data_IF_226614870456
#
_entry.id   IF_226614870456
#
_cell.length_a   1.000
_cell.length_b   1.000
_cell.length_c   1.000
_cell.angle_alpha   90.00
_cell.angle_beta   90.00
_cell.angle_gamma   90.00
#
_symmetry.space_group_name_H-M   'P 1'
#
loop_
_entity.id
_entity.type
_entity.pdbx_description
1 polymer ?
#
# COMPACT_ATOMS: atom_id res chain seq x y z
N UNK A 1 6.20 -18.58 26.11
CA UNK A 1 5.66 -17.70 26.43
C UNK A 1 5.53 -16.97 24.52
N UNK A 2 4.31 -16.62 23.70
CA UNK A 2 4.63 -16.15 22.68
C UNK A 2 4.91 -15.27 22.35
N UNK A 3 5.82 -15.41 21.82
CA UNK A 3 7.13 -14.13 20.86
C UNK A 3 6.21 -13.18 19.40
N UNK A 4 5.25 -12.61 19.89
CA UNK A 4 4.88 -12.37 18.55
C UNK A 4 5.69 -11.59 17.41
N UNK A 5 6.60 -11.03 17.85
CA UNK A 5 7.79 -10.57 16.95
C UNK A 5 8.62 -11.85 16.34
N UNK A 6 8.37 -12.88 16.75
CA UNK A 6 9.06 -14.14 16.16
C UNK A 6 8.35 -15.57 15.83
N UNK A 7 8.02 -15.81 15.08
CA UNK A 7 6.98 -16.82 14.08
C UNK A 7 7.75 -17.46 13.10
N UNK A 8 7.18 -18.38 12.30
CA UNK A 8 7.51 -18.96 11.56
C UNK A 8 7.48 -18.39 9.88
N UNK A 9 6.77 -17.38 10.11
CA UNK A 9 6.73 -16.19 8.93
C UNK A 9 7.55 -14.54 9.32
N UNK A 10 7.82 -14.87 10.12
CA UNK A 10 8.49 -13.03 9.99
C UNK A 10 9.24 -13.11 11.78
N UNK A 11 10.15 -12.71 11.58
CA UNK A 11 11.39 -12.19 12.97
C UNK A 11 12.05 -10.56 12.77
N UNK A 12 11.13 -10.04 13.81
CA UNK A 12 11.06 -8.44 13.82
C UNK A 12 11.53 -7.98 14.87
N UNK A 13 11.61 -6.60 14.84
CA UNK A 13 12.08 -5.72 16.01
C UNK A 13 10.73 -6.35 17.67
N UNK A 14 11.65 -6.74 18.51
CA UNK A 14 10.60 -6.76 20.04
C UNK A 14 10.58 -5.63 20.26
N UNK A 15 10.28 -4.34 20.22
CA UNK A 15 10.11 -3.13 20.81
C UNK A 15 9.06 -2.68 20.19
N UNK A 16 8.46 -2.86 19.04
CA UNK A 16 7.09 -2.70 18.88
C UNK A 16 6.19 -3.12 20.10
N UNK A 17 6.41 -4.02 20.67
CA UNK A 17 5.90 -5.08 21.51
C UNK A 17 6.07 -4.67 22.94
N UNK A 18 6.80 -3.58 23.70
CA UNK A 18 7.15 -3.24 24.70
C UNK A 18 5.67 -2.39 24.80
N UNK A 19 5.07 -3.04 26.65
CA UNK A 19 4.45 -3.06 27.55
C UNK A 19 4.44 -1.08 27.64
N UNK A 20 4.94 -0.46 27.66
CA UNK A 20 5.35 1.05 27.44
C UNK A 20 4.90 1.34 26.56
N UNK A 21 5.18 1.12 24.74
CA UNK A 21 4.70 1.39 23.89
C UNK A 21 3.26 0.99 23.96
N UNK A 22 3.22 -0.21 23.84
CA UNK A 22 1.54 -0.40 23.67
C UNK A 22 0.27 -0.25 24.36
N UNK A 23 0.71 -0.24 25.55
CA UNK A 23 -0.69 1.08 26.45
C UNK A 23 -0.62 2.08 26.00
N UNK A 24 -0.21 2.82 24.74
CA UNK A 24 -0.46 4.12 24.35
C UNK A 24 -1.80 3.75 23.31
N UNK A 25 -1.83 2.26 22.65
CA UNK A 25 -2.60 2.12 21.64
C UNK A 25 -3.90 2.32 22.10
N UNK A 26 -4.92 2.42 21.08
CA UNK A 26 -6.10 2.24 21.57
C UNK A 26 -7.08 1.94 20.06
N UNK A 27 -6.63 1.06 19.32
CA UNK A 27 -7.11 0.33 17.90
C UNK A 27 -8.32 -0.15 18.30
N UNK A 28 -9.24 0.50 17.01
CA UNK A 28 -10.90 -0.15 17.18
C UNK A 28 -10.62 -1.37 17.00
N UNK A 29 -11.53 -1.88 17.78
CA UNK A 29 -12.25 -3.52 17.65
C UNK A 29 -12.02 -4.20 16.01
N UNK A 30 -12.51 -3.81 15.46
CA UNK A 30 -12.20 -4.11 13.51
C UNK A 30 -11.50 -2.77 12.92
N UNK A 31 -10.80 -3.23 12.43
CA UNK A 31 -10.02 -2.17 11.38
C UNK A 31 -10.27 -2.57 9.92
N UNK A 32 -10.62 -1.87 9.06
CA UNK A 32 -11.18 -2.22 8.03
C UNK A 32 -10.03 -1.22 6.56
N UNK A 33 -9.62 -1.90 5.41
CA UNK A 33 -8.91 -1.42 4.25
C UNK A 33 -10.24 -0.98 3.71
N UNK A 34 -10.36 0.31 2.98
CA UNK A 34 -10.93 1.17 1.69
C UNK A 34 -9.75 1.49 0.76
N UNK A 35 -10.17 0.54 0.14
CA UNK A 35 -9.39 0.87 -1.21
C UNK A 35 -9.82 1.38 -1.77
N UNK A 36 -9.09 2.32 -2.39
CA UNK A 36 -9.28 3.97 -3.64
C UNK A 36 -8.27 3.70 -4.78
N UNK A 37 -7.87 2.82 -5.21
CA UNK A 37 -6.92 2.42 -6.17
C UNK A 37 -7.86 2.91 -7.81
N UNK A 38 -9.24 2.24 -7.78
CA UNK A 38 -10.25 2.76 -8.81
C UNK A 38 -10.30 4.58 -8.56
N UNK A 39 -10.21 4.77 -7.61
CA UNK A 39 -10.94 6.46 -7.69
C UNK A 39 -9.35 7.50 -7.89
N UNK A 40 -8.87 7.34 -6.53
CA UNK A 40 -7.24 8.20 -6.26
C UNK A 40 -6.51 8.13 -6.80
N UNK A 41 -6.61 6.71 -7.17
CA UNK A 41 -5.31 6.12 -7.77
C UNK A 41 -5.13 6.04 -9.36
N UNK A 42 -6.29 6.51 -10.01
CA UNK A 42 -6.35 6.63 -11.20
C UNK A 42 -6.45 7.92 -11.67
N UNK A 43 -6.32 9.00 -10.46
CA UNK A 43 -5.95 10.71 -10.49
C UNK A 43 -4.45 10.52 -10.71
N UNK A 44 -3.47 9.60 -10.64
CA UNK A 44 -2.11 9.56 -10.88
C UNK A 44 -1.98 10.18 -12.53
N UNK A 45 -1.24 10.89 -12.87
CA UNK A 45 -0.52 11.54 -14.48
C UNK A 45 -0.62 10.41 -14.92
N UNK A 46 -1.45 10.16 -16.33
CA UNK A 46 -1.20 9.16 -17.43
C UNK A 46 -1.74 7.54 -16.69
N UNK A 47 -2.50 7.60 -15.39
CA UNK A 47 -3.02 6.32 -15.03
C UNK A 47 -4.32 6.54 -15.96
N UNK A 48 -4.64 5.23 -16.89
CA UNK A 48 -5.99 5.59 -17.40
C UNK A 48 -6.79 3.69 -17.56
N UNK A 49 -7.67 3.87 -16.58
CA UNK A 49 -8.40 2.24 -16.51
C UNK A 49 -9.48 1.91 -17.13
N UNK A 50 -9.34 1.29 -18.41
CA UNK A 50 -10.57 0.90 -18.93
C UNK A 50 -11.67 0.56 -18.17
N UNK A 51 -12.79 0.33 -19.15
CA UNK A 51 -13.99 -0.38 -18.13
C UNK A 51 -13.81 -1.96 -17.38
N UNK A 52 -13.46 -2.59 -18.58
CA UNK A 52 -13.14 -4.02 -17.99
C UNK A 52 -12.15 -4.25 -17.43
N UNK A 53 -10.96 -3.25 -16.99
CA UNK A 53 -9.82 -3.43 -16.27
C UNK A 53 -10.09 -3.10 -14.96
N UNK A 54 -10.96 -1.99 -14.88
CA UNK A 54 -11.81 -1.49 -13.58
C UNK A 54 -12.55 -3.10 -12.73
N UNK A 55 -13.21 -3.53 -14.28
CA UNK A 55 -13.79 -4.53 -13.66
C UNK A 55 -12.86 -5.68 -12.73
N UNK A 56 -11.76 -6.37 -13.55
CA UNK A 56 -11.05 -7.17 -13.09
C UNK A 56 -10.13 -6.50 -12.09
N UNK A 57 -9.73 -5.46 -11.90
CA UNK A 57 -9.37 -4.96 -10.41
C UNK A 57 -9.50 -4.75 -9.19
N UNK A 58 -11.28 -4.71 -9.34
CA UNK A 58 -12.23 -4.88 -8.17
C UNK A 58 -12.13 -6.34 -8.01
N UNK A 59 -12.06 -6.82 -8.77
CA UNK A 59 -12.18 -8.93 -8.74
C UNK A 59 -10.98 -9.45 -7.61
N UNK A 60 -10.10 -8.67 -8.45
CA UNK A 60 -8.59 -8.87 -7.86
C UNK A 60 -8.95 -8.15 -6.25
N UNK A 61 -8.86 -6.97 -6.00
CA UNK A 61 -9.55 -6.48 -4.73
C UNK A 61 -10.21 -7.40 -3.40
N UNK A 62 -11.38 -7.75 -3.95
CA UNK A 62 -12.40 -8.69 -3.53
C UNK A 62 -11.87 -9.74 -3.30
N UNK A 63 -10.81 -10.69 -3.88
CA UNK A 63 -10.18 -11.96 -3.76
C UNK A 63 -9.36 -12.11 -2.84
N UNK A 64 -8.27 -10.79 -2.63
CA UNK A 64 -7.29 -10.19 -2.00
C UNK A 64 -8.29 -10.07 -0.55
N UNK A 65 -9.41 -9.68 -0.18
CA UNK A 65 -9.66 -9.56 0.91
C UNK A 65 -10.35 -8.35 1.47
N UNK A 66 -9.95 -7.39 0.42
CA UNK A 66 -10.24 -5.70 0.63
C UNK A 66 -11.86 -5.46 0.96
N UNK A 67 -12.30 -5.04 2.55
CA UNK A 67 -13.31 -4.78 2.87
C UNK A 67 -14.67 -3.74 2.06
N UNK A 68 -14.00 -2.63 1.45
CA UNK A 68 -14.34 -1.25 0.33
C UNK A 68 -13.38 -1.18 -0.60
N UNK A 69 -14.23 -1.10 -1.41
CA UNK A 69 -13.89 -0.78 -2.88
C UNK A 69 -14.29 0.46 -3.23
N UNK A 70 -13.57 1.59 -3.49
CA UNK A 70 -14.36 3.24 -3.90
C UNK A 70 -14.10 2.99 -5.36
N UNK A 71 -15.25 2.63 -5.98
CA UNK A 71 -15.10 2.08 -7.53
C UNK A 71 -14.98 3.11 -8.33
N UNK A 72 -14.64 4.59 -8.52
CA UNK A 72 -14.51 5.69 -9.06
C UNK A 72 -15.39 7.39 -8.85
N UNK A 73 -15.55 7.88 -9.26
CA UNK A 73 -16.15 9.07 -9.61
C UNK A 73 -17.29 8.98 -10.45
N UNK A 74 -18.60 8.48 -10.36
CA UNK A 74 -19.64 8.48 -11.48
C UNK A 74 -20.14 9.89 -12.66
N UNK A 75 -19.60 10.77 -12.05
CA UNK A 75 -19.45 12.47 -12.63
C UNK A 75 -18.43 12.69 -13.46
N UNK A 76 -17.77 11.43 -13.55
CA UNK A 76 -15.93 11.79 -14.50
C UNK A 76 -16.74 11.63 -15.88
N UNK A 77 -17.24 10.52 -16.39
CA UNK A 77 -17.66 9.95 -17.75
C UNK A 77 -18.63 8.87 -17.54
N UNK A 78 -19.29 8.84 -18.67
CA UNK A 78 -20.15 7.58 -18.92
C UNK A 78 -19.47 6.14 -18.71
N UNK A 79 -18.14 6.07 -19.09
CA UNK A 79 -17.34 5.03 -19.10
C UNK A 79 -17.43 4.83 -17.72
N UNK A 80 -16.80 5.70 -16.68
CA UNK A 80 -16.68 5.65 -15.28
C UNK A 80 -17.87 4.89 -14.74
N UNK A 81 -19.03 5.82 -15.10
CA UNK A 81 -20.55 5.49 -14.53
C UNK A 81 -20.61 3.78 -14.99
N UNK A 82 -20.60 3.43 -15.86
CA UNK A 82 -20.87 1.94 -16.27
C UNK A 82 -19.99 0.73 -15.46
N UNK A 83 -18.33 1.61 -15.64
CA UNK A 83 -17.65 0.70 -14.68
C UNK A 83 -18.41 0.34 -13.81
N UNK A 84 -18.55 1.77 -12.55
CA UNK A 84 -19.26 1.61 -11.25
C UNK A 84 -20.24 0.24 -10.98
N UNK A 85 -21.38 0.82 -11.80
CA UNK A 85 -22.23 0.02 -11.90
C UNK A 85 -21.89 -1.65 -12.61
N UNK A 86 -21.47 -2.21 -13.20
CA UNK A 86 -20.62 -3.41 -13.79
C UNK A 86 -19.93 -3.62 -12.44
N UNK A 87 -19.14 -2.89 -11.61
CA UNK A 87 -18.63 -3.53 -10.11
C UNK A 87 -19.69 -3.99 -9.03
N UNK A 88 -20.62 -2.91 -8.90
CA UNK A 88 -21.59 -2.59 -7.93
C UNK A 88 -22.43 -4.05 -8.21
N UNK A 89 -22.90 -4.71 -9.68
CA UNK A 89 -23.39 -5.51 -9.40
C UNK A 89 -22.99 -7.11 -9.89
N UNK A 90 -21.30 -7.15 -9.10
CA UNK A 90 -20.82 -8.35 -9.51
C UNK A 90 -21.35 -9.09 -8.23
N UNK A 91 -22.04 -8.53 -6.88
CA UNK A 91 -22.49 -9.41 -5.94
C UNK A 91 -21.25 -9.52 -5.54
N UNK A 92 -19.82 -8.61 -5.07
CA UNK A 92 -19.14 -8.74 -4.40
C UNK A 92 -18.97 -8.52 -2.92
N UNK A 93 -17.59 -9.70 -2.22
CA UNK A 93 -17.64 -9.18 -0.50
C UNK A 93 -17.47 -8.21 -0.17
N UNK A 94 -16.64 -7.56 -0.81
CA UNK A 94 -16.48 -6.18 -0.65
C UNK A 94 -17.53 -5.04 -0.96
N UNK A 95 -17.85 -4.08 0.09
CA UNK A 95 -18.89 -3.38 0.15
C UNK A 95 -17.83 -2.07 -0.95
N UNK A 96 -19.19 -1.96 -2.22
CA UNK A 96 -18.83 -1.20 -3.40
C UNK A 96 -19.25 0.79 -3.08
N UNK A 97 -18.49 1.68 -2.99
CA UNK A 97 -18.30 2.98 -2.71
C UNK A 97 -17.96 3.35 -4.12
N UNK A 98 -18.70 4.95 -4.35
CA UNK A 98 -17.95 5.43 -5.17
C UNK A 98 -18.00 7.31 -4.40
N UNK A 99 -17.22 7.79 -5.07
CA UNK A 99 -17.05 9.45 -4.98
C UNK A 99 -17.89 10.34 -5.48
N UNK A 100 -18.19 11.13 -4.57
CA UNK A 100 -19.02 12.49 -4.83
C UNK A 100 -18.49 13.83 -4.31
N UNK A 101 -18.61 14.80 -5.55
CA UNK A 101 -18.69 15.81 -4.40
C UNK A 101 -20.02 16.30 -3.94
N UNK A 102 -20.49 17.14 -2.93
CA UNK A 102 -21.33 18.02 -2.31
C UNK A 102 -22.28 18.74 -3.15
N UNK A 103 -22.63 17.61 -3.92
CA UNK A 103 -23.69 18.20 -5.23
C UNK A 103 -24.70 16.58 -4.89
N UNK A 104 -25.68 17.35 -4.62
CA UNK A 104 -27.25 16.45 -4.56
C UNK A 104 -27.41 15.38 -5.13
N UNK A 105 -27.35 16.35 -6.77
CA UNK A 105 -27.54 15.14 -7.76
C UNK A 105 -26.19 14.38 -8.43
N UNK A 106 -25.18 14.11 -7.78
CA UNK A 106 -24.21 13.60 -7.58
C UNK A 106 -24.88 11.78 -7.19
N UNK A 107 -24.76 12.59 -5.79
CA UNK A 107 -25.51 11.50 -5.31
C UNK A 107 -26.72 10.60 -5.26
N UNK A 108 -27.89 11.39 -6.20
CA UNK A 108 -28.44 10.63 -7.03
C UNK A 108 -27.92 9.44 -7.78
N UNK A 109 -27.05 9.83 -8.89
CA UNK A 109 -26.63 9.00 -9.68
C UNK A 109 -25.01 7.88 -8.84
N UNK A 110 -24.66 8.03 -7.77
CA UNK A 110 -24.26 6.84 -7.00
C UNK A 110 -25.40 6.09 -6.64
N UNK A 111 -26.21 6.04 -5.93
CA UNK A 111 -27.56 5.56 -5.70
C UNK A 111 -27.44 4.54 -7.11
N UNK A 112 -27.95 5.05 -7.86
CA UNK A 112 -28.61 4.64 -9.54
C UNK A 112 -27.61 4.10 -9.69
N UNK A 113 -26.06 3.79 -9.53
CA UNK A 113 -25.35 2.56 -9.57
C UNK A 113 -25.19 1.30 -8.95
N UNK A 114 -25.70 1.34 -7.96
CA UNK A 114 -26.47 0.46 -7.04
C UNK A 114 -24.87 0.44 -6.06
N UNK A 115 -24.29 1.65 -5.39
CA UNK A 115 -23.31 1.75 -4.46
C UNK A 115 -23.56 1.05 -3.35
N UNK A 116 -23.29 0.52 -2.23
CA UNK A 116 -23.47 0.56 -0.56
C UNK A 116 -23.36 1.78 0.06
N UNK A 117 -22.38 2.83 -0.37
CA UNK A 117 -21.95 3.86 0.13
C UNK A 117 -21.38 5.15 -0.59
N UNK A 118 -21.14 6.14 -0.13
CA UNK A 118 -20.78 7.20 -0.71
C UNK A 118 -20.20 7.70 -0.38
N UNK A 119 -18.44 8.36 -0.89
CA UNK A 119 -17.72 9.38 0.09
C UNK A 119 -18.23 10.71 -0.72
N UNK A 120 -18.17 11.59 0.25
CA UNK A 120 -18.65 12.92 -0.17
C UNK A 120 -17.50 14.11 0.17
N UNK A 121 -17.07 14.81 -0.74
CA UNK A 121 -15.85 15.33 -0.65
C UNK A 121 -16.32 17.05 -0.02
N UNK A 122 -15.34 17.73 0.46
CA UNK A 122 -15.34 19.46 0.80
C UNK A 122 -14.29 19.84 1.38
N UNK A 123 -13.81 20.75 0.68
CA UNK A 123 -12.34 21.72 1.36
C UNK A 123 -12.56 21.77 2.75
N UNK A 124 -11.86 21.58 3.71
CA UNK A 124 -11.95 22.11 5.08
C UNK A 124 -11.39 23.08 5.27
N UNK A 125 -10.38 23.92 4.90
CA UNK A 125 -9.24 25.19 5.13
C UNK A 125 -9.78 25.69 4.01
N UNK A 126 -10.18 26.87 5.23
CA UNK A 126 -10.82 28.17 4.85
C UNK A 126 -10.00 29.01 3.53
N UNK A 127 -8.83 28.86 3.41
CA UNK A 127 -7.54 29.17 2.21
C UNK A 127 -8.45 28.51 0.92
N UNK A 128 -8.62 27.30 0.71
CA UNK A 128 -8.47 26.40 -0.25
C UNK A 128 -10.16 26.44 -0.63
N UNK A 129 -10.99 26.59 0.51
CA UNK A 129 -12.36 26.74 0.15
C UNK A 129 -12.39 28.80 -0.76
N UNK A 130 -11.65 29.22 -0.68
CA UNK A 130 -12.21 30.71 -0.53
C UNK A 130 -11.03 30.83 -2.32
N UNK A 131 -9.49 30.25 -2.03
CA UNK A 131 -8.84 30.11 -3.09
C UNK A 131 -8.38 29.63 -4.76
N UNK A 132 -9.20 28.30 -4.11
CA UNK A 132 -9.50 27.38 -4.98
C UNK A 132 -10.97 26.72 -5.57
N UNK A 133 -11.61 27.11 -4.55
CA UNK A 133 -12.93 26.57 -4.88
C UNK A 133 -14.07 28.41 -5.18
N UNK A 134 -13.06 29.55 -5.09
CA UNK A 134 -14.00 30.55 -5.14
C UNK A 134 -15.44 30.61 -4.14
N UNK A 135 -15.30 30.28 -3.64
CA UNK A 135 -16.77 29.97 -1.94
C UNK A 135 -16.42 30.83 -1.14
N UNK A 136 -17.78 31.18 -0.41
CA UNK A 136 -17.89 31.35 1.08
C UNK A 136 -17.73 30.37 1.91
N UNK A 137 -17.37 30.07 2.91
CA UNK A 137 -17.93 29.24 4.10
C UNK A 137 -19.33 28.65 4.38
N UNK A 138 -20.17 29.83 4.12
CA UNK A 138 -21.52 29.50 4.41
C UNK A 138 -21.91 28.53 3.33
N UNK A 139 -21.03 28.88 1.69
CA UNK A 139 -22.01 27.98 0.77
C UNK A 139 -21.20 26.56 0.73
N UNK A 140 -19.93 26.38 1.18
CA UNK A 140 -18.94 24.71 1.85
C UNK A 140 -20.19 23.92 2.57
N UNK A 141 -20.75 24.57 3.58
CA UNK A 141 -21.01 24.40 4.99
C UNK A 141 -22.78 23.67 4.16
N UNK A 142 -23.59 24.61 3.74
CA UNK A 142 -24.74 24.45 3.23
C UNK A 142 -24.34 23.28 1.78
N UNK A 143 -23.61 22.96 1.04
CA UNK A 143 -23.41 22.11 0.02
C UNK A 143 -23.35 20.91 0.98
N UNK A 144 -22.57 20.64 1.68
CA UNK A 144 -22.06 19.30 2.69
C UNK A 144 -23.16 19.31 3.39
N UNK A 145 -24.00 19.86 4.06
CA UNK A 145 -25.11 19.29 5.04
C UNK A 145 -26.14 19.30 4.07
N UNK A 146 -26.53 20.00 2.51
CA UNK A 146 -27.81 19.80 1.71
C UNK A 146 -27.83 17.97 1.24
N UNK A 147 -26.08 17.80 0.42
CA UNK A 147 -25.32 16.48 -0.53
C UNK A 147 -25.53 15.35 1.31
N UNK A 148 -25.27 15.85 2.12
CA UNK A 148 -25.17 14.51 3.08
C UNK A 148 -26.20 13.75 3.60
N UNK A 149 -27.53 14.78 3.99
CA UNK A 149 -29.12 14.82 3.67
C UNK A 149 -29.63 13.95 2.54
N UNK A 150 -29.51 14.16 1.72
CA UNK A 150 -29.41 13.20 0.57
C UNK A 150 -29.15 12.19 0.30
N UNK A 151 -27.69 11.94 0.94
CA UNK A 151 -26.86 10.65 0.72
C UNK A 151 -28.11 9.61 1.94
N UNK A 152 -27.90 9.89 3.17
CA UNK A 152 -28.97 9.41 3.71
C UNK A 152 -30.38 9.15 3.40
N UNK A 153 -30.98 10.06 2.69
CA UNK A 153 -32.01 9.53 2.35
C UNK A 153 -32.51 8.41 1.02
N UNK A 154 -30.92 9.09 0.26
CA UNK A 154 -31.11 7.68 -0.81
C UNK A 154 -30.65 6.23 0.53
N UNK A 155 -30.47 6.13 1.07
CA UNK A 155 -29.76 4.95 2.39
C UNK A 155 -28.48 4.16 1.90
N UNK A 156 -27.17 5.29 1.20
CA UNK A 156 -26.24 5.30 1.23
C UNK A 156 -25.12 5.65 2.82
N UNK A 157 -24.68 4.64 2.72
CA UNK A 157 -23.05 4.89 4.29
C UNK A 157 -22.87 5.91 3.80
N UNK A 158 -22.62 6.92 4.27
CA UNK A 158 -22.13 8.41 4.07
C UNK A 158 -21.07 8.67 5.02
N UNK A 159 -19.86 8.47 3.83
CA UNK A 159 -18.62 8.93 4.78
C UNK A 159 -18.10 10.51 4.43
N UNK A 160 -18.39 11.20 5.15
CA UNK A 160 -17.77 12.87 4.73
C UNK A 160 -16.49 12.95 4.74
N UNK A 161 -15.63 13.39 3.80
CA UNK A 161 -14.22 13.40 3.58
C UNK A 161 -14.16 14.76 3.35
N UNK A 162 -13.21 15.38 4.74
CA UNK A 162 -12.12 16.71 4.35
C UNK A 162 -10.96 17.03 3.71
N UNK A 163 -11.12 17.36 2.54
CA UNK A 163 -9.83 18.15 1.42
C UNK A 163 -9.06 18.96 2.73
N UNK A 164 -8.17 18.72 2.84
CA UNK A 164 -6.80 19.97 3.22
C UNK A 164 -7.55 19.64 4.89
N UNK A 165 -7.87 18.61 5.12
CA UNK A 165 -8.35 18.73 7.00
C UNK A 165 -6.93 18.99 8.11
N UNK A 166 -5.33 18.45 7.25
CA UNK A 166 -4.47 18.91 8.01
C UNK A 166 -3.95 20.25 7.99
N UNK A 167 -3.81 21.23 7.26
CA UNK A 167 -3.79 22.46 7.07
C UNK A 167 -4.95 23.53 7.64
N UNK A 168 -5.93 22.67 8.06
CA UNK A 168 -6.88 23.47 8.73
C UNK A 168 -6.55 23.65 10.23
N UNK A 169 -7.16 24.68 11.38
CA UNK A 169 -6.78 24.75 12.69
C UNK A 169 -7.94 23.76 12.98
N UNK A 170 -7.09 23.17 13.87
CA UNK A 170 -7.90 21.60 14.24
C UNK A 170 -9.45 22.12 14.96
N UNK A 171 -9.74 23.15 15.76
CA UNK A 171 -11.07 23.49 16.57
C UNK A 171 -11.84 23.69 15.27
N UNK A 172 -11.33 24.33 14.53
CA UNK A 172 -12.39 24.90 13.21
C UNK A 172 -12.16 23.60 12.42
N UNK A 173 -11.58 22.62 11.87
CA UNK A 173 -11.84 21.52 11.40
C UNK A 173 -12.88 20.74 12.51
N UNK A 174 -12.87 20.38 13.58
CA UNK A 174 -13.97 19.73 14.56
C UNK A 174 -15.10 20.26 14.81
N UNK A 175 -15.49 22.03 14.49
CA UNK A 175 -16.60 22.66 13.92
C UNK A 175 -17.45 22.32 13.29
N UNK A 176 -16.70 22.55 11.44
CA UNK A 176 -17.07 21.74 10.67
C UNK A 176 -17.80 20.54 10.17
N UNK A 177 -17.26 19.63 10.89
CA UNK A 177 -17.60 18.24 10.76
C UNK A 177 -18.61 18.15 12.00
N UNK A 178 -18.93 18.64 12.96
CA UNK A 178 -19.86 17.94 13.95
C UNK A 178 -20.72 19.20 13.77
N UNK A 179 -20.84 20.01 12.84
CA UNK A 179 -22.24 20.81 12.34
C UNK A 179 -22.77 20.18 11.17
N UNK A 180 -21.67 19.80 10.31
CA UNK A 180 -22.66 18.84 8.94
C UNK A 180 -22.81 17.20 9.61
N UNK A 181 -22.34 16.74 10.63
CA UNK A 181 -23.18 15.53 11.79
C UNK A 181 -24.59 15.87 12.33
N UNK A 182 -24.10 17.43 12.78
CA UNK A 182 -25.64 17.71 13.58
C UNK A 182 -26.94 17.75 12.71
N UNK A 183 -26.61 18.74 11.57
CA UNK A 183 -27.16 19.66 10.55
C UNK A 183 -27.42 18.98 9.42
N UNK A 184 -26.34 17.94 8.94
CA UNK A 184 -26.66 16.86 7.42
C UNK A 184 -26.73 15.62 8.19
N UNK A 185 -25.86 14.61 7.63
CA UNK A 185 -26.00 13.13 8.53
C UNK A 185 -24.32 13.05 7.57
N UNK A 186 -23.72 11.68 8.87
CA UNK A 186 -22.56 11.23 8.15
C UNK A 186 -22.79 9.81 9.56
N UNK A 187 -22.16 8.92 8.55
CA UNK A 187 -21.43 7.42 8.89
C UNK A 187 -20.42 7.63 9.98
N UNK A 188 -19.72 8.38 9.00
CA UNK A 188 -18.22 8.22 9.26
C UNK A 188 -17.49 9.53 9.15
N UNK A 189 -16.13 9.51 9.39
CA UNK A 189 -15.71 10.55 9.10
C UNK A 189 -14.59 10.69 8.49
N UNK A 190 -13.54 11.14 7.68
CA UNK A 190 -12.49 10.88 7.05
C UNK A 190 -11.56 12.26 7.33
N UNK A 191 -10.68 11.98 7.76
CA UNK A 191 -9.66 12.86 8.03
C UNK A 191 -8.18 12.86 7.13
N UNK A 192 -8.29 13.69 6.27
CA UNK A 192 -7.31 13.69 4.68
C UNK A 192 -6.32 14.30 5.05
N UNK A 193 -5.20 13.61 5.44
CA UNK A 193 -3.37 14.58 4.93
C UNK A 193 -3.42 14.80 3.54
N UNK A 194 -3.82 15.36 2.74
CA UNK A 194 -4.08 16.01 1.28
C UNK A 194 -3.00 16.08 0.56
N UNK A 195 -1.93 16.80 1.83
CA UNK A 195 -0.75 17.56 0.84
C UNK A 195 0.22 16.61 1.73
N UNK A 196 0.24 15.57 2.24
CA UNK A 196 1.37 14.40 2.92
C UNK A 196 2.12 15.14 4.04
N UNK A 197 1.75 16.36 4.80
CA UNK A 197 2.45 16.85 5.32
C UNK A 197 2.16 17.58 7.01
N UNK A 198 1.82 16.29 7.58
CA UNK A 198 1.51 16.08 8.95
C UNK A 198 2.53 15.26 9.34
N UNK A 199 2.57 14.62 10.63
CA UNK A 199 3.23 14.11 11.70
C UNK A 199 2.53 13.32 12.33
N UNK A 200 2.88 11.98 12.55
CA UNK A 200 2.65 10.73 12.92
C UNK A 200 2.05 11.15 14.45
N UNK A 201 2.22 11.99 15.32
CA UNK A 201 2.39 12.29 16.72
C UNK A 201 1.22 13.21 16.65
N UNK A 202 1.04 14.08 15.96
CA UNK A 202 0.08 15.28 15.60
C UNK A 202 -1.24 14.69 14.67
N UNK A 203 -1.47 13.81 14.04
CA UNK A 203 -2.09 12.51 13.12
C UNK A 203 -3.15 11.92 14.68
N UNK A 204 -1.66 11.53 15.27
CA UNK A 204 -2.39 11.10 16.63
C UNK A 204 -3.32 11.13 17.83
N UNK A 205 -2.84 12.68 17.91
CA UNK A 205 -3.55 13.38 18.37
C UNK A 205 -4.57 13.93 18.11
N UNK A 206 -5.00 14.24 16.59
CA UNK A 206 -5.94 15.25 16.10
C UNK A 206 -6.99 13.64 15.93
N UNK A 207 -6.92 12.83 15.76
CA UNK A 207 -8.35 11.56 15.92
C UNK A 207 -8.34 11.06 17.19
N UNK A 208 -8.05 11.33 17.91
CA UNK A 208 -7.97 11.05 19.61
C UNK A 208 -9.10 11.94 19.52
N UNK A 209 -8.94 13.78 19.11
CA UNK A 209 -9.49 14.29 19.55
C UNK A 209 -11.15 14.37 19.06
N UNK A 210 -10.94 13.87 17.46
CA UNK A 210 -12.25 14.14 16.68
C UNK A 210 -13.01 12.53 17.40
N UNK A 211 -12.29 11.46 17.67
CA UNK A 211 -12.86 10.85 18.44
C UNK A 211 -14.52 10.72 19.46
N UNK A 212 -13.22 11.45 20.50
CA UNK A 212 -14.18 11.96 21.91
C UNK A 212 -14.76 12.87 21.15
N UNK A 213 -15.02 13.95 20.14
CA UNK A 213 -16.05 14.72 20.16
C UNK A 213 -17.14 14.49 19.16
N UNK A 214 -16.93 13.47 18.13
CA UNK A 214 -17.65 13.69 17.53
C UNK A 214 -18.54 12.10 17.44
N UNK A 215 -17.74 10.88 18.30
CA UNK A 215 -18.34 10.09 19.09
C UNK A 215 -18.98 9.13 17.16
N UNK A 216 -18.27 8.87 16.52
CA UNK A 216 -18.69 8.49 15.34
C UNK A 216 -17.44 7.96 14.86
N UNK A 217 -17.20 7.27 13.71
CA UNK A 217 -16.38 6.27 13.60
C UNK A 217 -14.91 7.50 12.68
N UNK A 218 -13.73 7.54 12.54
CA UNK A 218 -13.03 7.99 12.01
C UNK A 218 -11.77 7.21 11.03
N UNK A 219 -11.84 7.37 9.88
CA UNK A 219 -11.55 7.34 9.07
C UNK A 219 -10.13 7.92 8.78
N UNK A 220 -8.79 7.63 7.77
CA UNK A 220 -8.07 8.05 7.60
C UNK A 220 -7.63 8.11 6.44
N UNK A 221 -6.87 9.47 6.09
CA UNK A 221 -6.45 9.29 4.26
C UNK A 221 -5.04 9.88 3.98
N UNK A 222 -4.52 9.03 3.56
CA UNK A 222 -2.89 10.22 3.83
C UNK A 222 -1.95 10.07 2.57
N UNK A 223 -1.62 10.92 1.99
CA UNK A 223 -0.46 10.83 0.58
C UNK A 223 0.75 10.95 1.12
N UNK A 224 1.81 10.97 0.27
CA UNK A 224 3.11 10.08 0.41
C UNK A 224 4.02 11.21 0.09
N UNK A 225 3.61 12.74 0.05
CA UNK A 225 4.52 13.50 -0.23
C UNK A 225 5.75 14.12 0.91
N UNK A 226 5.65 13.88 2.04
CA UNK A 226 6.72 13.49 3.12
C UNK A 226 7.52 12.46 3.05
N UNK A 227 7.00 11.05 2.99
CA UNK A 227 7.20 10.36 2.92
C UNK A 227 6.62 9.34 4.17
N UNK A 228 5.78 10.16 5.04
CA UNK A 228 5.46 9.22 6.00
C UNK A 228 3.97 9.34 6.13
N UNK A 229 3.47 8.69 5.08
CA UNK A 229 1.77 8.49 4.67
C UNK A 229 1.49 7.35 5.71
N UNK A 230 2.64 6.06 5.53
CA UNK A 230 1.96 5.06 6.40
C UNK A 230 2.10 5.12 7.66
N UNK A 231 3.46 5.91 8.17
CA UNK A 231 3.29 6.24 9.43
C UNK A 231 2.28 6.93 10.20
N UNK A 232 1.78 7.86 9.26
CA UNK A 232 0.15 8.69 9.82
C UNK A 232 -0.53 7.96 9.84
N UNK A 233 -0.59 7.00 8.33
CA UNK A 233 -2.00 5.77 9.00
C UNK A 233 -1.83 4.70 10.01
N UNK A 234 -0.64 4.13 10.86
CA UNK A 234 -0.67 3.63 11.44
C UNK A 234 -1.03 4.61 12.60
N UNK A 235 -0.54 5.67 13.01
CA UNK A 235 -0.74 6.40 13.90
C UNK A 235 -2.22 6.94 14.32
N UNK A 236 -2.97 6.52 13.39
CA UNK A 236 -4.59 7.22 12.90
C UNK A 236 -4.89 5.92 13.68
N UNK A 237 -4.66 4.40 13.08
CA UNK A 237 -4.73 3.15 13.64
C UNK A 237 -4.80 3.21 15.03
N UNK A 238 -3.37 3.53 15.84
CA UNK A 238 -3.11 3.30 16.89
C UNK A 238 -3.84 4.48 18.25
N UNK A 239 -4.30 5.41 17.26
CA UNK A 239 -5.30 6.70 17.83
C UNK A 239 -6.91 5.88 18.06
N UNK A 240 -7.31 4.94 17.08
CA UNK A 240 -8.83 4.49 17.39
C UNK A 240 -9.17 5.48 15.83
N UNK A 241 -8.74 5.50 14.57
CA UNK A 241 -9.67 5.27 13.38
C UNK A 241 -9.85 3.49 12.84
N UNK A 242 -10.86 3.34 12.63
CA UNK A 242 -11.38 2.08 12.19
C UNK A 242 -11.27 2.05 10.67
N UNK A 243 -11.05 2.71 9.63
CA UNK A 243 -10.50 2.65 8.20
C UNK A 243 -9.25 3.35 7.99
N UNK A 244 -8.52 2.28 7.14
CA UNK A 244 -7.39 3.03 6.28
C UNK A 244 -8.03 3.33 4.95
N UNK A 245 -8.02 4.53 4.27
CA UNK A 245 -8.17 4.71 3.01
C UNK A 245 -6.44 4.50 2.31
N UNK A 246 -6.32 3.65 1.41
CA UNK A 246 -4.95 3.06 1.00
C UNK A 246 -5.07 3.06 -0.59
N UNK A 247 -4.32 2.95 -1.60
CA UNK A 247 -3.76 2.22 -2.98
C UNK A 247 -3.48 1.08 -3.10
N UNK A 248 -3.65 0.22 -4.21
CA UNK A 248 -2.43 -1.05 -4.46
C UNK A 248 -1.05 0.19 -5.11
N UNK A 249 -0.16 -0.15 -3.71
CA UNK A 249 1.80 -0.03 -4.42
C UNK A 249 1.80 1.38 -4.19
N UNK A 250 0.46 2.03 -3.82
CA UNK A 250 0.96 3.87 -3.34
C UNK A 250 0.37 4.50 -4.71
N UNK A 251 -0.70 3.85 -5.72
CA UNK A 251 -0.61 4.40 -6.63
C UNK A 251 -1.69 5.98 -6.38
N UNK A 252 -1.43 7.15 -6.79
CA UNK A 252 -2.12 8.06 -6.61
C UNK A 252 -1.41 9.62 -6.94
N UNK A 253 -2.61 11.08 -6.76
CA UNK A 253 -1.80 12.22 -7.27
C UNK A 253 -0.44 12.20 -6.44
N UNK A 254 0.32 12.95 -6.89
CA UNK A 254 1.86 13.81 -6.83
C UNK A 254 3.08 12.45 -6.41
N UNK A 255 3.27 12.54 -4.87
CA UNK A 255 3.86 11.43 -4.52
C UNK A 255 2.72 9.92 -4.54
N UNK A 256 1.75 9.94 -4.19
CA UNK A 256 0.71 8.71 -4.60
C UNK A 256 0.76 8.62 -2.90
N UNK A 257 -0.96 7.69 -3.16
CA UNK A 257 -1.63 7.37 -1.92
C UNK A 257 -0.25 6.24 -0.93
N UNK A 258 -1.33 6.02 0.52
CA UNK A 258 -0.29 4.81 1.41
C UNK A 258 -0.99 4.00 0.96
N UNK A 259 0.38 3.10 0.84
CA UNK A 259 0.00 1.38 0.07
C UNK A 259 -0.65 0.49 1.06
N UNK A 260 -1.48 -0.06 0.34
CA UNK A 260 -2.37 -1.00 1.16
C UNK A 260 -1.33 -2.02 1.31
N UNK A 261 -0.33 -2.49 0.92
CA UNK A 261 0.56 -3.74 1.55
C UNK A 261 1.38 -3.30 2.72
N UNK A 262 1.81 -2.28 2.71
CA UNK A 262 2.53 -1.35 3.77
C UNK A 262 1.86 -0.99 4.90
N UNK A 263 0.72 -1.03 4.81
CA UNK A 263 -0.03 -1.06 6.33
C UNK A 263 -0.61 -2.12 6.66
N UNK A 264 -1.17 -3.20 6.11
CA UNK A 264 -1.26 -4.80 6.05
C UNK A 264 -0.58 -5.45 6.61
N UNK A 265 0.35 -5.07 6.34
CA UNK A 265 1.69 -6.14 6.65
C UNK A 265 2.12 -5.37 8.08
N UNK A 266 2.32 -4.24 8.38
CA UNK A 266 2.09 -3.13 9.68
C UNK A 266 1.61 -3.90 10.65
N UNK A 267 0.18 -3.84 10.03
CA UNK A 267 -0.73 -4.48 11.58
C UNK A 267 -0.33 -5.67 12.14
N UNK A 268 -0.57 -6.69 10.88
CA UNK A 268 0.02 -7.72 11.06
C UNK A 268 1.49 -8.51 11.80
N UNK A 269 2.22 -7.91 11.00
CA UNK A 269 3.92 -7.97 12.43
C UNK A 269 4.23 -7.31 12.88
N UNK A 270 4.07 -5.46 12.97
CA UNK A 270 4.39 -4.76 13.79
C UNK A 270 3.21 -4.84 15.16
N UNK A 271 2.32 -5.45 15.09
CA UNK A 271 1.15 -4.84 15.85
C UNK A 271 0.14 -6.10 16.38
N UNK A 272 0.84 -7.30 15.68
CA UNK A 272 0.12 -8.17 16.06
C UNK A 272 -1.32 -8.90 15.40
N UNK A 273 -2.00 -7.56 14.50
CA UNK A 273 -3.55 -7.61 14.15
C UNK A 273 -3.63 -7.98 12.67
N UNK A 274 -4.55 -8.98 12.59
CA UNK A 274 -4.76 -9.49 11.84
C UNK A 274 -6.48 -9.03 11.21
N UNK A 275 -6.19 -8.50 10.39
CA UNK A 275 -7.67 -8.26 9.44
C UNK A 275 -8.13 -8.83 8.60
N UNK A 276 -7.75 -9.56 7.95
CA UNK A 276 -8.38 -11.22 6.82
C UNK A 276 -7.68 -10.97 5.42
N UNK A 277 -6.75 -9.64 5.19
CA UNK A 277 -6.53 -9.77 4.10
C UNK A 277 -5.31 -10.60 3.90
N UNK A 278 -5.24 -11.47 2.70
CA UNK A 278 -4.76 -12.43 1.85
C UNK A 278 -3.28 -11.65 1.60
N UNK A 279 -1.95 -11.65 2.16
CA UNK A 279 -0.94 -11.19 2.28
C UNK A 279 -0.47 -11.71 1.33
N UNK A 280 -0.38 -13.22 1.28
CA UNK A 280 -0.12 -14.16 -0.18
C UNK A 280 -0.32 -13.78 -1.09
N UNK A 281 -1.00 -13.07 -1.81
CA UNK A 281 -1.49 -12.34 -3.05
C UNK A 281 -1.14 -10.80 -3.16
N UNK A 282 -0.25 -10.06 -2.27
CA UNK A 282 0.16 -9.18 -2.52
C UNK A 282 1.13 -8.57 -3.33
N UNK A 283 2.05 -9.61 -3.95
CA UNK A 283 2.74 -9.71 -5.22
C UNK A 283 1.85 -9.36 -6.71
N UNK A 284 1.02 -10.66 -6.41
CA UNK A 284 -0.05 -10.91 -7.88
C UNK A 284 -0.79 -9.39 -8.17
N UNK A 285 -1.49 -9.50 -6.99
CA UNK A 285 -2.56 -8.17 -7.22
C UNK A 285 -1.83 -6.65 -7.42
N UNK A 286 -0.75 -6.48 -6.87
CA UNK A 286 0.59 -5.16 -7.20
C UNK A 286 0.95 -5.34 -8.45
N UNK A 287 1.43 -6.67 -9.20
CA UNK A 287 2.03 -6.90 -10.67
C UNK A 287 0.74 -6.69 -11.86
N UNK A 288 -0.31 -7.09 -11.03
CA UNK A 288 -1.25 -7.06 -12.28
C UNK A 288 -2.24 -5.61 -12.52
N UNK A 289 -2.40 -5.04 -11.04
CA UNK A 289 -2.65 -3.38 -11.06
C UNK A 289 -1.53 -2.74 -11.92
N UNK A 290 -0.53 -2.59 -11.57
CA UNK A 290 0.89 -1.75 -12.05
C UNK A 290 1.16 -2.33 -13.77
N UNK A 291 0.71 -3.12 -14.23
CA UNK A 291 0.06 -3.88 -15.40
C UNK A 291 -0.31 -3.18 -16.31
N UNK A 292 -1.92 -2.79 -15.87
CA UNK A 292 -3.28 -2.07 -15.92
C UNK A 292 -3.15 -0.53 -16.18
N UNK A 293 -2.09 -0.18 -14.99
CA UNK A 293 -1.87 1.56 -14.65
C UNK A 293 -0.55 1.92 -15.85
N UNK A 294 -0.06 0.95 -16.46
CA UNK A 294 1.22 1.25 -17.14
C UNK A 294 2.29 1.57 -16.91
N UNK A 295 2.22 1.60 -14.86
CA UNK A 295 3.32 1.96 -14.29
C UNK A 295 4.39 0.92 -13.62
N UNK A 296 5.81 1.69 -13.71
CA UNK A 296 6.64 0.47 -13.99
C UNK A 296 7.36 0.88 -11.79
N UNK A 297 7.28 0.06 -11.18
CA UNK A 297 7.84 0.33 -9.97
C UNK A 297 8.75 0.03 -9.41
N UNK A 298 9.75 0.61 -8.43
CA UNK A 298 11.14 0.47 -8.20
C UNK A 298 11.35 -0.98 -7.71
N UNK A 299 12.24 -1.95 -8.17
CA UNK A 299 12.73 -3.47 -8.17
C UNK A 299 12.60 -3.43 -6.68
N UNK A 300 12.76 -1.83 -5.53
CA UNK A 300 13.19 -2.37 -4.09
C UNK A 300 12.15 -1.28 -3.22
N UNK A 301 10.98 -1.40 -3.97
CA UNK A 301 9.64 -1.38 -3.59
C UNK A 301 9.59 -1.77 -2.16
N UNK A 302 8.81 -1.33 -1.25
CA UNK A 302 9.14 -2.28 0.57
C UNK A 302 7.71 -3.65 0.09
N UNK A 303 7.70 -4.47 0.44
CA UNK A 303 7.06 -5.78 0.41
C UNK A 303 6.86 -6.27 -1.07
N UNK A 304 6.55 -5.68 -2.02
CA UNK A 304 6.43 -5.83 -3.14
C UNK A 304 7.10 -5.73 -4.76
N UNK A 305 8.67 -5.59 -4.47
CA UNK A 305 9.81 -5.28 -5.47
C UNK A 305 9.84 -6.55 -5.64
N UNK A 306 10.27 -6.43 -7.34
CA UNK A 306 10.58 -7.57 -7.13
C UNK A 306 12.36 -8.20 -6.83
N UNK A 307 12.96 -7.69 -6.74
CA UNK A 307 14.70 -7.56 -5.72
C UNK A 307 14.50 -7.41 -4.59
N UNK A 308 13.42 -7.63 -3.99
CA UNK A 308 13.63 -8.22 -2.38
C UNK A 308 14.25 -9.05 -1.55
N UNK A 309 14.24 -10.79 -2.35
CA UNK A 309 14.84 -11.71 -2.19
C UNK A 309 15.63 -12.19 -2.82
N UNK A 310 16.37 -11.33 -3.83
CA UNK A 310 17.91 -11.37 -4.60
C UNK A 310 18.75 -11.04 -3.99
N UNK A 311 19.64 -11.79 -3.41
CA UNK A 311 21.14 -11.62 -2.52
C UNK A 311 21.93 -11.84 -3.63
N UNK A 312 23.27 -10.64 -3.80
CA UNK A 312 23.86 -9.95 -4.51
C UNK A 312 25.34 -10.26 -3.80
N UNK A 313 25.33 -9.31 -2.63
CA UNK A 313 26.79 -9.49 -1.75
C UNK A 313 27.21 -10.67 -1.29
N UNK A 314 28.34 -10.74 -1.27
CA UNK A 314 29.16 -11.84 -0.87
C UNK A 314 29.08 -12.24 0.48
N UNK A 315 29.21 -11.59 1.12
CA UNK A 315 28.73 -10.98 2.72
C UNK A 315 27.44 -12.13 2.69
N UNK A 316 26.53 -11.68 2.59
CA UNK A 316 24.85 -11.85 3.07
C UNK A 316 24.70 -13.38 2.02
N UNK A 317 25.33 -13.50 0.90
CA UNK A 317 24.94 -14.83 0.61
C UNK A 317 25.77 -15.83 1.39
N UNK A 318 26.96 -15.56 2.24
CA UNK A 318 27.67 -16.25 3.25
C UNK A 318 26.15 -16.63 3.98
N UNK A 319 25.50 -15.61 4.47
CA UNK A 319 24.44 -15.29 5.77
C UNK A 319 23.79 -16.36 5.18
N UNK A 320 22.84 -16.29 4.30
CA UNK A 320 21.90 -17.26 4.03
C UNK A 320 22.42 -18.67 3.06
N UNK A 321 23.85 -19.30 2.76
CA UNK A 321 23.83 -20.84 3.00
C UNK A 321 23.81 -21.04 4.30
N UNK A 322 24.39 -20.06 5.21
CA UNK A 322 24.43 -21.14 6.42
C UNK A 322 23.30 -21.38 7.38
N UNK A 323 22.63 -20.05 7.22
CA UNK A 323 21.53 -19.84 7.89
C UNK A 323 20.29 -20.41 7.15
N UNK A 324 20.06 -20.89 6.00
CA UNK A 324 18.93 -20.65 5.25
C UNK A 324 17.93 -21.94 5.69
N UNK A 325 18.52 -23.23 6.32
CA UNK A 325 18.45 -24.69 6.28
C UNK A 325 17.41 -24.35 7.49
N UNK A 326 17.90 -24.06 8.57
CA UNK A 326 17.50 -23.83 10.06
C UNK A 326 17.08 -22.24 10.38
N UNK A 327 17.47 -21.85 9.73
CA UNK A 327 17.38 -20.07 10.31
C UNK A 327 16.98 -19.25 9.11
N UNK A 328 15.39 -19.38 8.48
CA UNK A 328 15.43 -18.93 6.91
C UNK A 328 15.33 -17.22 7.04
N UNK A 329 14.84 -16.94 8.49
CA UNK A 329 14.02 -15.48 8.63
C UNK A 329 15.75 -14.71 8.64
N UNK A 330 16.69 -14.91 9.34
CA UNK A 330 17.81 -14.69 9.66
C UNK A 330 18.52 -13.24 9.00
N UNK A 331 18.09 -13.37 7.30
CA UNK A 331 18.34 -12.64 6.74
C UNK A 331 17.47 -11.65 6.46
N UNK A 332 15.93 -12.01 6.61
CA UNK A 332 14.73 -10.89 5.89
C UNK A 332 13.91 -11.28 6.57
N UNK A 333 13.14 -10.01 6.76
CA UNK A 333 12.20 -9.73 7.93
C UNK A 333 10.65 -10.66 8.18
N UNK A 334 10.69 -11.40 6.90
CA UNK A 334 9.38 -11.86 6.54
C UNK A 334 9.36 -13.00 5.64
N UNK A 335 9.51 -14.01 5.89
CA UNK A 335 9.05 -15.34 4.71
C UNK A 335 8.64 -14.87 3.38
N UNK A 336 9.02 -15.25 2.44
CA UNK A 336 8.22 -14.54 0.95
C UNK A 336 7.40 -15.02 0.50
N UNK A 337 6.98 -16.20 1.05
CA UNK A 337 5.09 -16.60 0.72
C UNK A 337 4.44 -16.10 1.90
N UNK A 338 4.77 -15.15 3.00
CA UNK A 338 3.67 -14.26 3.37
C UNK A 338 3.02 -13.21 2.48
N UNK A 339 3.98 -12.88 1.12
CA UNK A 339 3.80 -11.52 0.76
C UNK A 339 3.73 -12.55 -0.92
N UNK A 340 3.50 -13.61 -1.32
CA UNK A 340 3.60 -14.05 -2.56
C UNK A 340 4.74 -14.04 -3.46
N UNK A 341 6.14 -13.81 -3.00
CA UNK A 341 7.17 -13.36 -3.50
C UNK A 341 8.27 -14.71 -3.54
N UNK A 342 9.00 -14.87 -3.92
CA UNK A 342 9.94 -16.08 -4.65
C UNK A 342 10.47 -16.26 -3.21
N UNK A 343 11.26 -17.21 -3.30
CA UNK A 343 12.11 -17.57 -2.37
C UNK A 343 13.77 -16.86 -2.25
N UNK A 344 14.22 -16.66 -0.89
CA UNK A 344 15.49 -15.74 -1.15
C UNK A 344 16.19 -16.88 -1.99
N UNK A 345 17.28 -16.14 -3.04
CA UNK A 345 18.24 -16.76 -3.92
C UNK A 345 19.52 -15.79 -4.33
N UNK A 346 20.38 -16.72 -4.04
CA UNK A 346 21.97 -15.58 -4.72
C UNK A 346 21.78 -15.15 -6.39
N UNK A 347 21.88 -13.86 -6.37
CA UNK A 347 22.73 -14.48 -7.94
C UNK A 347 23.86 -13.38 -7.94
N UNK A 348 24.48 -13.08 -9.53
CA UNK A 348 25.92 -12.96 -9.47
C UNK A 348 25.45 -11.69 -10.07
N UNK A 349 26.87 -11.10 -9.69
CA UNK A 349 26.68 -9.56 -9.80
C UNK A 349 28.25 -8.75 -9.72
N UNK A 350 28.46 -7.79 -9.64
CA UNK A 350 29.60 -7.17 -9.23
C UNK A 350 29.91 -7.10 -7.98
N UNK A 351 28.86 -7.42 -7.08
CA UNK A 351 29.15 -7.73 -5.97
C UNK A 351 29.01 -9.25 -4.83
N UNK A 352 28.96 -10.07 -5.79
CA UNK A 352 29.31 -11.34 -5.95
C UNK A 352 30.84 -11.68 -4.55
N UNK A 353 30.74 -13.01 -4.23
CA UNK A 353 31.79 -13.01 -3.21
C UNK A 353 31.90 -14.71 -3.56
N UNK A 354 32.89 -15.35 -2.67
CA UNK A 354 33.38 -16.41 -3.19
C UNK A 354 31.73 -17.58 -2.61
N UNK A 355 31.37 -17.12 -1.68
CA UNK A 355 29.81 -18.15 -1.49
C UNK A 355 28.92 -17.92 -2.50
N UNK A 356 28.53 -17.05 -3.19
CA UNK A 356 27.68 -17.00 -4.41
C UNK A 356 28.49 -17.75 -5.75
N UNK A 357 29.75 -18.05 -5.80
CA UNK A 357 30.56 -18.50 -7.01
C UNK A 357 29.95 -20.42 -6.17
N UNK A 358 30.44 -20.46 -5.25
CA UNK A 358 29.68 -21.77 -5.06
C UNK A 358 28.73 -22.15 -5.23
N UNK A 359 27.78 -21.73 -4.68
CA UNK A 359 26.47 -21.60 -4.83
C UNK A 359 25.83 -22.00 -6.13
N UNK A 360 26.40 -21.25 -6.95
CA UNK A 360 26.37 -21.41 -8.46
C UNK A 360 26.98 -22.28 -9.23
N UNK A 361 27.88 -23.26 -8.79
CA UNK A 361 28.77 -24.26 -9.26
C UNK A 361 27.86 -25.06 -8.56
N UNK A 362 27.53 -25.25 -7.41
CA UNK A 362 26.72 -26.62 -6.68
C UNK A 362 25.21 -26.52 -7.96
N UNK A 363 24.35 -25.49 -7.95
CA UNK A 363 23.38 -25.33 -8.51
C UNK A 363 23.51 -25.58 -9.68
N UNK A 364 24.44 -25.66 -10.96
CA UNK A 364 24.66 -26.16 -12.29
C UNK A 364 25.72 -27.34 -12.39
N UNK A 365 25.89 -28.03 -11.08
CA UNK A 365 27.07 -29.24 -10.93
C UNK A 365 28.16 -28.86 -11.79
N UNK A 366 28.75 -27.81 -11.74
CA UNK A 366 30.02 -27.58 -11.93
C UNK A 366 31.61 -27.64 -11.04
N UNK A 367 32.30 -28.35 -11.71
CA UNK A 367 33.04 -28.94 -10.78
C UNK A 367 34.24 -28.03 -10.64
N UNK A 368 34.99 -27.32 -9.60
CA UNK A 368 35.89 -26.24 -9.78
C UNK A 368 37.04 -26.02 -8.44
N UNK A 369 37.92 -26.48 -8.52
CA UNK A 369 38.59 -26.23 -7.65
C UNK A 369 38.93 -24.68 -6.96
N UNK A 370 39.38 -24.14 -5.76
CA UNK A 370 39.44 -23.04 -5.42
C UNK A 370 39.90 -21.81 -6.48
N UNK A 371 41.11 -22.42 -6.85
CA UNK A 371 41.43 -21.44 -7.58
C UNK A 371 40.76 -20.72 -8.91
N UNK A 372 39.81 -21.98 -9.41
CA UNK A 372 38.80 -21.71 -10.33
C UNK A 372 37.72 -21.09 -10.17
N UNK A 373 37.12 -21.33 -8.69
CA UNK A 373 36.22 -20.60 -8.37
C UNK A 373 36.59 -18.78 -7.94
N UNK A 374 38.03 -19.25 -7.56
CA UNK A 374 38.09 -17.16 -7.80
C UNK A 374 38.71 -16.80 -9.04
N UNK A 375 39.55 -17.57 -10.35
CA UNK A 375 38.90 -17.13 -11.59
C UNK A 375 37.56 -16.91 -12.43
N UNK A 376 36.76 -17.94 -11.89
CA UNK A 376 35.15 -17.17 -12.19
C UNK A 376 34.60 -15.94 -11.50
N UNK A 377 34.85 -15.85 -10.21
CA UNK A 377 34.67 -14.98 -9.61
C UNK A 377 35.20 -13.48 -10.16
N UNK A 378 36.27 -13.31 -10.44
CA UNK A 378 37.10 -12.56 -11.24
C UNK A 378 36.08 -12.07 -12.75
N UNK A 379 35.35 -13.16 -13.71
CA UNK A 379 35.46 -13.09 -14.66
C UNK A 379 33.81 -12.64 -14.16
N UNK A 380 33.09 -12.83 -13.08
CA UNK A 380 31.55 -12.84 -13.04
C UNK A 380 31.54 -11.00 -12.67
N UNK A 381 32.24 -10.41 -12.03
CA UNK A 381 32.62 -9.35 -11.61
C UNK A 381 32.97 -8.60 -13.01
N UNK A 382 34.09 -8.85 -13.91
CA UNK A 382 34.31 -8.15 -15.15
C UNK A 382 32.90 -7.93 -15.76
N UNK A 383 31.97 -8.95 -16.10
CA UNK A 383 31.21 -9.42 -17.16
C UNK A 383 29.92 -8.60 -16.67
N UNK A 384 29.87 -8.38 -14.80
CA UNK A 384 28.73 -7.42 -14.69
C UNK A 384 29.40 -6.48 -14.61
N UNK A 385 30.43 -5.92 -14.97
CA UNK A 385 30.66 -4.37 -15.37
C UNK A 385 30.55 -4.05 -16.13
N UNK A 386 30.85 -4.91 -17.24
CA UNK A 386 30.88 -4.76 -18.40
C UNK A 386 28.99 -4.43 -19.32
N UNK A 387 28.37 -5.20 -18.50
CA UNK A 387 26.71 -5.58 -18.93
C UNK A 387 25.93 -4.15 -18.12
N UNK A 388 26.49 -3.66 -16.92
CA UNK A 388 25.89 -3.07 -15.91
C UNK A 388 24.99 -3.65 -15.59
N UNK A 389 24.53 -5.28 -15.28
CA UNK A 389 23.84 -5.61 -14.65
C UNK A 389 24.07 -7.49 -14.17
N UNK A 390 23.00 -7.91 -13.53
CA UNK A 390 23.00 -9.15 -13.09
C UNK A 390 23.52 -10.55 -14.37
N UNK A 391 24.19 -11.42 -13.90
CA UNK A 391 24.59 -12.12 -14.86
C UNK A 391 23.48 -13.52 -15.01
N UNK A 392 22.82 -13.93 -16.31
CA UNK A 392 22.02 -14.98 -16.04
C UNK A 392 22.92 -16.41 -16.28
N UNK A 393 22.01 -17.54 -15.71
CA UNK A 393 22.56 -18.99 -15.75
C UNK A 393 23.45 -19.56 -16.77
N UNK A 394 22.70 -18.54 -18.11
CA UNK A 394 23.60 -19.02 -19.71
C UNK A 394 24.80 -18.39 -19.44
N UNK A 395 24.67 -16.80 -19.22
CA UNK A 395 26.11 -16.16 -19.48
C UNK A 395 27.02 -16.79 -18.31
N UNK A 396 26.80 -17.22 -16.79
CA UNK A 396 27.94 -18.06 -16.09
C UNK A 396 28.42 -19.34 -16.59
N UNK A 397 27.55 -20.15 -17.16
CA UNK A 397 27.84 -21.64 -18.30
C UNK A 397 28.86 -21.13 -18.99
N UNK A 398 28.85 -20.02 -19.90
CA UNK A 398 29.64 -19.66 -20.88
C UNK A 398 30.83 -19.23 -20.60
N UNK A 399 30.94 -18.32 -19.29
CA UNK A 399 31.90 -18.19 -18.23
C UNK A 399 32.84 -19.27 -17.75
N UNK A 400 32.00 -20.62 -17.38
CA UNK A 400 32.31 -21.58 -16.56
C UNK A 400 33.45 -22.38 -17.47
N UNK A 401 32.75 -22.96 -18.61
CA UNK A 401 33.03 -23.30 -19.71
C UNK A 401 34.86 -22.55 -20.36
N UNK A 402 34.70 -21.27 -20.31
CA UNK A 402 35.90 -20.58 -20.88
C UNK A 402 37.36 -20.85 -19.94
N UNK A 403 36.59 -20.21 -19.00
CA UNK A 403 38.19 -20.00 -17.51
C UNK A 403 38.14 -22.03 -17.11
N UNK A 404 37.32 -22.78 -16.86
CA UNK A 404 38.07 -24.26 -16.82
C UNK A 404 38.87 -24.72 -17.97
N UNK A 405 38.52 -24.48 -19.42
CA UNK A 405 39.37 -25.22 -20.30
C UNK A 405 40.56 -24.19 -20.74
N UNK A 406 40.68 -22.73 -20.26
CA UNK A 406 42.21 -22.48 -19.75
C UNK A 406 42.54 -22.69 -18.81
N UNK A 407 42.06 -22.85 -18.01
CA UNK A 407 43.00 -24.06 -16.96
C UNK A 407 43.56 -25.47 -16.97
N UNK A 408 42.64 -25.98 -17.72
CA UNK A 408 42.91 -27.68 -18.07
C UNK A 408 44.30 -27.68 -18.98
N UNK A 409 44.00 -26.64 -19.78
CA UNK A 409 44.90 -26.12 -21.00
C UNK A 409 46.97 -25.57 -20.06
N UNK A 410 46.51 -25.19 -19.02
CA UNK A 410 47.78 -25.02 -18.43
C UNK A 410 48.32 -25.82 -17.39
N UNK A 411 47.38 -26.67 -17.23
CA UNK A 411 48.24 -28.16 -16.07
C UNK A 411 48.57 -29.24 -17.11
#
# INVERSE_FOLDING_TARGET
MKTPWKTDKWFISPWPYLPEITKKYSFAPKIKIHDVTLRDGEQQTAVVFRREEKVAIAKQLDALGVHRIESGMPAVSDQDKAAIQDIAALGLKSEVFAFARCIPEEIKVVKACGCKGVVIEIPASDHMIKNAYGWTFDRAMKSSIDATRAAKEAGLYTVFFTIDATRTEVGRLLDIVERVATDGHMDAFTLADTMGGCTPDAIYHVVKKAIKRLKKPVEIHCHQDFGLGVANTLAALQAGASVAQTTVTGLGERAGNVPMEDVVLSLLCLHGIDIGIRTQKFCEVSHFVMEKAKVTQPPNRPIVGDKLYEVESGIIAGWVRMARKQHPLEYVPFSADLVGQKPVHIVLGKNSGPPSIEEWCEKLGIKATEQERMALLQAVKAKSFEKKDLLTADEFKAIADRVLQKTAARA
#
